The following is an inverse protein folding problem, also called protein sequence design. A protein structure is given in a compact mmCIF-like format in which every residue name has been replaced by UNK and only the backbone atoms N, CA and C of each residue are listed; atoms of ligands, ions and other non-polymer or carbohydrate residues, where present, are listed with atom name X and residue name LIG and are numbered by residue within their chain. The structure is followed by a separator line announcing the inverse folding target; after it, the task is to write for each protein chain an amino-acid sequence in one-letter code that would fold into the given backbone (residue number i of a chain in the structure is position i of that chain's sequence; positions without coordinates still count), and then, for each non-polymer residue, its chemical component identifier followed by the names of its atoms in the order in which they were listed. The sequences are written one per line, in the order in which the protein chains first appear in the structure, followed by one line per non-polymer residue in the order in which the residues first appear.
data_IF_814732976057
#
_entry.id   IF_814732976057
#
_cell.length_a   1.000
_cell.length_b   1.000
_cell.length_c   1.000
_cell.angle_alpha   90.00
_cell.angle_beta   90.00
_cell.angle_gamma   90.00
#
_symmetry.space_group_name_H-M   'P 1'
#
loop_
_entity.id
_entity.type
_entity.pdbx_description
1 polymer ?
#
# COMPACT_ATOMS: atom_id res chain seq x y z
N UNK A 1 4.91 7.47 0.28
CA UNK A 1 6.00 6.40 0.44
C UNK A 1 5.37 4.90 0.23
N UNK A 2 6.60 4.22 -0.75
CA UNK A 2 6.47 3.19 -1.26
C UNK A 2 7.18 1.90 -0.72
N UNK A 3 6.97 1.65 0.73
CA UNK A 3 7.26 0.77 1.74
C UNK A 3 6.44 -0.38 2.19
N UNK A 4 6.13 -1.94 1.43
CA UNK A 4 5.57 -2.93 1.83
C UNK A 4 5.89 -3.36 3.09
N UNK A 5 4.03 -4.14 3.79
CA UNK A 5 4.80 -5.21 4.70
C UNK A 5 4.57 -6.66 4.12
N UNK A 6 6.05 -7.02 4.74
CA UNK A 6 6.38 -8.54 4.18
C UNK A 6 6.00 -9.32 5.13
N UNK A 7 5.03 -10.90 4.48
CA UNK A 7 4.42 -11.61 5.63
C UNK A 7 5.59 -12.24 6.19
N UNK A 8 5.44 -12.61 7.14
CA UNK A 8 6.01 -13.78 8.61
C UNK A 8 6.35 -14.90 7.94
N UNK A 9 5.34 -15.44 6.48
CA UNK A 9 6.25 -16.69 5.70
C UNK A 9 6.15 -15.82 4.75
N UNK A 10 7.09 -14.84 4.26
CA UNK A 10 7.75 -14.07 2.81
C UNK A 10 8.18 -15.21 1.83
N UNK A 11 9.04 -16.19 2.31
CA UNK A 11 10.10 -16.78 1.61
C UNK A 11 9.17 -17.93 0.88
N UNK A 12 8.20 -18.34 0.97
CA UNK A 12 7.28 -19.86 0.81
C UNK A 12 7.67 -19.41 -0.82
N UNK A 13 7.75 -18.26 -1.65
CA UNK A 13 7.86 -18.96 -2.75
C UNK A 13 9.02 -18.34 -3.49
N UNK A 14 9.70 -18.02 -2.80
CA UNK A 14 11.29 -17.09 -3.24
C UNK A 14 12.07 -17.98 -4.63
N UNK A 15 12.12 -19.08 -4.51
CA UNK A 15 12.84 -20.13 -5.67
C UNK A 15 12.24 -19.26 -7.22
N UNK A 16 10.98 -19.16 -7.05
CA UNK A 16 10.08 -18.42 -8.02
C UNK A 16 10.42 -16.89 -8.00
N UNK A 17 10.90 -16.01 -7.31
CA UNK A 17 10.82 -14.28 -6.98
C UNK A 17 10.45 -13.97 -6.65
N UNK A 18 9.62 -14.49 -5.82
CA UNK A 18 8.02 -13.70 -5.16
C UNK A 18 8.59 -13.78 -3.44
N UNK A 19 8.18 -12.55 -3.05
CA UNK A 19 8.36 -12.27 -1.78
C UNK A 19 6.81 -12.14 -1.48
N UNK A 20 5.91 -13.00 -0.54
CA UNK A 20 4.53 -12.58 0.11
C UNK A 20 4.74 -10.99 0.99
N UNK A 21 3.25 -10.68 0.86
CA UNK A 21 3.47 -9.40 1.44
C UNK A 21 1.89 -9.61 2.08
N UNK A 22 1.96 -8.51 3.44
CA UNK A 22 0.84 -8.22 3.56
C UNK A 22 -0.07 -7.79 3.09
N UNK A 23 0.39 -6.29 3.02
CA UNK A 23 0.23 -4.92 2.00
C UNK A 23 1.26 -4.41 1.09
N UNK A 24 0.58 -3.48 0.61
CA UNK A 24 1.74 -2.41 -0.20
C UNK A 24 1.04 -1.42 -0.79
N UNK A 25 1.99 -0.25 -1.04
CA UNK A 25 1.31 1.03 -1.79
C UNK A 25 0.78 0.85 -3.05
N UNK A 26 -0.02 1.35 -3.56
CA UNK A 26 -0.35 1.68 -4.84
C UNK A 26 0.68 1.77 -6.00
N UNK A 27 1.64 2.55 -5.71
CA UNK A 27 2.78 2.31 -6.04
C UNK A 27 3.27 1.06 -6.81
N UNK A 28 3.05 0.82 -8.28
CA UNK A 28 3.22 -0.52 -9.13
C UNK A 28 2.22 -1.69 -8.65
N UNK A 29 1.36 -1.56 -8.00
CA UNK A 29 0.29 -2.40 -7.61
C UNK A 29 -0.68 -2.98 -8.96
N UNK A 30 -0.30 -4.12 -9.10
CA UNK A 30 -1.86 -4.45 -10.51
C UNK A 30 -2.49 -6.23 -9.39
N UNK A 31 -3.69 -5.52 -9.83
CA UNK A 31 -4.66 -6.31 -9.08
C UNK A 31 -5.83 -7.03 -10.32
N UNK A 32 -5.88 -8.49 -9.68
CA UNK A 32 -6.59 -9.03 -11.13
C UNK A 32 -8.18 -8.42 -10.47
N UNK A 33 -8.72 -8.46 -11.63
CA UNK A 33 -10.57 -7.90 -11.58
C UNK A 33 -11.56 -8.84 -10.78
N UNK A 34 -10.95 -10.33 -10.51
CA UNK A 34 -11.48 -11.34 -9.58
C UNK A 34 -11.52 -11.08 -8.54
N UNK A 35 -10.52 -10.42 -8.20
CA UNK A 35 -9.96 -9.61 -6.31
C UNK A 35 -10.87 -8.74 -6.22
N UNK A 36 -11.20 -7.54 -7.12
CA UNK A 36 -11.94 -6.51 -7.21
C UNK A 36 -13.64 -6.57 -6.86
N UNK A 37 -13.81 -7.95 -7.75
CA UNK A 37 -15.41 -8.01 -7.92
C UNK A 37 -14.92 -8.93 -6.02
N UNK A 38 -14.77 -9.58 -5.57
CA UNK A 38 -14.70 -10.13 -4.42
C UNK A 38 -14.50 -9.15 -3.26
N UNK A 39 -13.49 -8.08 -2.80
CA UNK A 39 -13.08 -7.24 -2.10
C UNK A 39 -14.32 -6.47 -2.34
N UNK A 40 -14.62 -5.49 -3.32
CA UNK A 40 -14.85 -4.01 -3.52
C UNK A 40 -13.61 -3.14 -3.77
N UNK A 41 -14.05 -2.30 -4.23
CA UNK A 41 -12.99 -0.99 -4.44
C UNK A 41 -12.37 -0.68 -3.55
N UNK A 42 -11.52 0.24 -3.12
CA UNK A 42 -11.09 1.46 -2.10
C UNK A 42 -12.01 2.29 -1.45
N UNK A 43 -11.93 2.29 -0.43
CA UNK A 43 -12.53 2.92 0.46
C UNK A 43 -12.51 4.56 0.10
N UNK A 44 -13.55 5.17 -0.51
CA UNK A 44 -13.22 6.66 -0.85
C UNK A 44 -13.24 7.73 0.34
N UNK A 45 -13.92 6.79 1.22
CA UNK A 45 -13.33 8.20 2.46
C UNK A 45 -11.93 8.31 3.03
N UNK A 46 -10.90 7.02 2.81
CA UNK A 46 -9.40 7.73 2.66
C UNK A 46 -8.96 8.43 1.60
N UNK A 47 -9.03 9.97 2.14
CA UNK A 47 -8.87 11.05 0.82
C UNK A 47 -7.12 11.26 0.56
N UNK A 48 -6.71 11.27 1.78
CA UNK A 48 -5.34 11.25 1.57
C UNK A 48 -3.90 10.36 2.23
N UNK A 49 -4.76 9.51 2.87
CA UNK A 49 -3.28 8.53 3.22
C UNK A 49 -4.02 6.87 3.73
N UNK A 50 -3.67 6.17 3.63
CA UNK A 50 -4.00 4.57 4.04
C UNK A 50 -5.05 3.69 3.50
N UNK A 51 -5.42 4.38 2.10
CA UNK A 51 -6.56 3.43 0.99
C UNK A 51 -5.47 2.19 0.93
N UNK A 52 -4.45 2.66 0.38
CA UNK A 52 -3.71 1.48 0.32
C UNK A 52 -3.28 0.09 0.85
N UNK A 53 -2.93 0.67 1.81
CA UNK A 53 -2.99 -0.66 3.13
C UNK A 53 -3.93 -1.24 3.65
N UNK A 54 -5.04 -0.13 3.36
CA UNK A 54 -6.86 -0.94 3.93
C UNK A 54 -6.84 -1.87 2.62
N UNK A 55 -7.05 -1.12 1.32
CA UNK A 55 -7.16 -2.06 0.25
C UNK A 55 -6.09 -3.35 -0.05
N UNK A 56 -4.50 -3.11 0.24
CA UNK A 56 -3.99 -4.22 -0.24
C UNK A 56 -4.06 -5.54 0.95
N UNK A 57 -4.66 -5.46 2.33
CA UNK A 57 -4.50 -6.06 3.21
C UNK A 57 -5.63 -6.76 3.35
N UNK A 58 -7.00 -6.35 2.72
CA UNK A 58 -8.49 -6.68 2.58
C UNK A 58 -8.08 -8.01 1.20
N UNK A 59 -7.75 -7.35 0.05
CA UNK A 59 -6.98 -7.98 -0.59
C UNK A 59 -5.93 -9.42 -0.51
N UNK A 60 -5.41 -9.26 0.37
CA UNK A 60 -4.07 -10.42 1.09
C UNK A 60 -4.68 -11.62 1.63
N UNK A 61 -6.09 -11.00 2.47
CA UNK A 61 -7.01 -11.86 3.44
C UNK A 61 -7.59 -13.03 2.44
N UNK A 62 -7.48 -12.61 1.26
CA UNK A 62 -8.32 -13.71 0.26
C UNK A 62 -7.57 -14.17 -1.05
N UNK A 63 -6.49 -13.52 -1.47
CA UNK A 63 -5.81 -14.07 -2.62
C UNK A 63 -4.17 -13.73 -2.22
N UNK A 64 -3.09 -14.32 -2.53
CA UNK A 64 -1.78 -14.41 -2.20
C UNK A 64 -1.29 -13.56 -3.13
N UNK A 65 -0.52 -12.80 -2.56
CA UNK A 65 -0.21 -11.32 -2.86
C UNK A 65 1.46 -10.84 -2.45
N UNK A 66 1.89 -10.36 -3.89
CA UNK A 66 3.80 -10.49 -3.95
C UNK A 66 4.19 -9.65 -4.46
N UNK A 67 5.72 -8.72 -3.83
CA UNK A 67 6.49 -8.57 -4.20
C UNK A 67 7.06 -9.19 -4.96
N UNK A 68 7.30 -8.23 -6.28
CA UNK A 68 7.70 -9.31 -7.83
C UNK A 68 9.34 -7.97 -8.59
N UNK A 69 10.40 -8.38 -7.61
CA UNK A 69 11.95 -7.53 -8.03
C UNK A 69 11.83 -7.55 -9.26
N UNK A 70 11.47 -7.93 -10.05
CA UNK A 70 11.53 -7.37 -11.49
C UNK A 70 10.50 -6.98 -12.40
N UNK A 71 9.55 -6.32 -11.82
CA UNK A 71 8.44 -5.63 -11.77
C UNK A 71 8.64 -4.29 -11.44
N UNK A 72 9.52 -3.49 -12.06
CA UNK A 72 10.00 -2.16 -12.43
C UNK A 72 9.48 -1.21 -12.55
N UNK A 73 9.05 0.36 -11.73
CA UNK A 73 8.50 1.15 -12.32
C UNK A 73 9.18 2.40 -11.85
N UNK A 74 9.21 3.73 -12.64
CA UNK A 74 9.76 4.65 -11.83
C UNK A 74 8.72 5.84 -11.27
N UNK A 75 8.70 5.84 -10.39
CA UNK A 75 7.57 7.15 -9.19
C UNK A 75 8.50 8.08 -9.14
N UNK A 76 7.94 9.63 -9.77
CA UNK A 76 8.54 10.42 -9.63
C UNK A 76 8.30 11.28 -8.36
N UNK A 77 8.94 11.27 -7.11
CA UNK A 77 8.64 11.61 -6.33
C UNK A 77 10.06 12.73 -5.57
N UNK A 78 9.36 13.78 -4.85
CA UNK A 78 10.54 14.73 -4.40
C UNK A 78 11.19 14.02 -3.35
N UNK A 79 10.21 13.43 -2.41
CA UNK A 79 11.08 12.17 -1.11
C UNK A 79 10.26 11.20 -0.96
N UNK A 80 11.29 10.32 -0.95
CA UNK A 80 10.18 8.86 -0.36
C UNK A 80 10.15 8.42 1.40
N UNK A 81 10.12 9.67 2.01
CA UNK A 81 9.82 9.78 3.51
C UNK A 81 8.41 9.51 4.13
N UNK A 82 8.37 8.96 5.40
CA UNK A 82 7.04 8.59 5.78
C UNK A 82 5.98 9.16 5.64
N UNK A 83 4.76 9.63 6.02
CA UNK A 83 4.35 10.51 6.79
C UNK A 83 4.74 10.52 8.20
N UNK A 84 4.83 11.57 8.40
CA UNK A 84 5.64 11.46 10.30
C UNK A 84 4.98 13.54 10.19
N UNK A 85 3.81 13.64 10.80
CA UNK A 85 3.15 14.97 11.00
C UNK A 85 4.75 16.08 11.84
N UNK A 86 5.29 15.17 13.00
CA UNK A 86 6.77 15.83 13.29
C UNK A 86 7.87 16.05 12.93
N UNK A 87 7.93 15.64 11.45
CA UNK A 87 8.90 16.05 10.67
C UNK A 87 8.41 16.14 9.33
N UNK A 88 7.37 16.57 8.68
CA UNK A 88 7.29 16.82 7.47
C UNK A 88 6.95 18.08 7.18
N UNK A 89 6.72 18.94 5.86
CA UNK A 89 6.79 20.17 5.47
C UNK A 89 5.82 20.76 5.64
N UNK A 90 6.33 22.17 6.24
CA UNK A 90 5.07 22.96 6.81
C UNK A 90 3.68 23.29 6.18
N UNK A 91 3.81 22.77 4.93
CA UNK A 91 3.08 23.53 3.61
C UNK A 91 2.31 21.83 3.78
N UNK A 92 2.51 20.84 4.28
CA UNK A 92 2.09 19.30 4.38
C UNK A 92 0.74 19.22 5.27
N UNK A 93 1.25 20.15 6.56
CA UNK A 93 0.62 20.31 7.77
C UNK A 93 -0.84 20.03 7.62
N UNK A 94 -1.47 21.14 6.70
CA UNK A 94 -3.07 21.05 6.51
C UNK A 94 -3.67 19.85 6.23
N UNK A 95 -3.01 18.89 5.92
CA UNK A 95 -3.06 17.23 5.05
C UNK A 95 -3.51 16.20 6.04
N UNK A 96 -2.67 16.65 7.59
CA UNK A 96 -3.16 15.92 8.53
C UNK A 96 -4.40 15.86 9.20
N UNK A 97 -5.17 17.47 8.44
CA UNK A 97 -6.67 17.36 9.45
C UNK A 97 -7.40 16.14 8.55
N UNK A 98 -7.12 15.88 7.88
CA UNK A 98 -8.09 14.54 7.09
C UNK A 98 -7.07 13.60 7.56
N UNK A 99 -6.20 13.27 8.24
CA UNK A 99 -5.99 11.82 8.74
C UNK A 99 -6.75 11.55 10.26
N UNK A 100 -7.00 12.36 10.85
CA UNK A 100 -7.72 12.07 12.02
C UNK A 100 -9.02 11.85 11.65
N UNK A 101 -9.77 12.53 10.40
CA UNK A 101 -11.41 11.74 10.97
C UNK A 101 -11.50 10.19 9.92
N UNK A 102 -10.34 9.80 9.94
CA UNK A 102 -10.14 8.22 8.93
C UNK A 102 -9.55 6.91 9.95
N UNK A 103 -9.99 7.70 11.39
CA UNK A 103 -9.89 6.79 12.54
C UNK A 103 -10.53 6.37 13.53
N UNK A 104 -11.65 7.00 12.64
CA UNK A 104 -13.23 6.61 13.48
C UNK A 104 -14.11 5.55 13.31
#
# INVERSE_FOLDING_TARGET
MNIPEVDKVWNSQMTNGLVKLNHASFVSMYVNAQAIKKVGYPISEFFIWGDDIEYSERISQHYASYFVPKSTVIHKMKDNVEVNILTDDPNRISRYYYDVKQTN
#
